data_IF_273230990625
#
_entry.id   IF_273230990625
#
_cell.length_a   1.000
_cell.length_b   1.000
_cell.length_c   1.000
_cell.angle_alpha   90.00
_cell.angle_beta   90.00
_cell.angle_gamma   90.00
#
_symmetry.space_group_name_H-M   'P 1'
#
loop_
_entity.id
_entity.type
_entity.pdbx_description
1 polymer ?
#
# COMPACT_ATOMS: atom_id res chain seq x y z
N UNK A 1 33.04 -55.50 -3.55
CA UNK A 1 32.70 -54.10 -3.52
C UNK A 1 32.43 -53.35 -5.00
N UNK A 2 31.91 -52.98 -5.14
CA UNK A 2 31.94 -52.39 -6.55
C UNK A 2 32.59 -50.65 -6.65
N UNK A 3 33.57 -50.66 -7.47
CA UNK A 3 34.34 -49.13 -7.52
C UNK A 3 33.12 -48.88 -8.21
N UNK A 4 32.61 -48.07 -7.20
CA UNK A 4 31.52 -46.56 -8.10
C UNK A 4 32.61 -46.36 -9.40
N UNK A 5 32.14 -45.56 -10.06
CA UNK A 5 32.93 -45.10 -11.49
C UNK A 5 32.67 -43.35 -10.89
N UNK A 6 33.94 -42.28 -11.39
CA UNK A 6 33.69 -41.56 -10.75
C UNK A 6 32.73 -40.40 -11.14
N UNK A 7 31.86 -41.32 -12.08
CA UNK A 7 30.62 -40.51 -12.76
C UNK A 7 29.70 -40.53 -12.22
N UNK A 8 29.05 -41.91 -11.22
CA UNK A 8 28.44 -42.13 -10.52
C UNK A 8 28.31 -41.90 -8.99
N UNK A 9 29.64 -41.68 -8.79
CA UNK A 9 29.80 -40.69 -7.40
C UNK A 9 29.29 -39.35 -7.34
N UNK A 10 30.06 -38.19 -8.78
CA UNK A 10 29.80 -36.99 -8.74
C UNK A 10 28.83 -36.80 -9.49
N UNK A 11 29.54 -36.95 -10.99
CA UNK A 11 29.01 -36.23 -12.06
C UNK A 11 27.06 -36.21 -11.33
N UNK A 12 27.14 -37.58 -11.94
CA UNK A 12 25.19 -38.06 -11.93
C UNK A 12 24.48 -37.32 -10.80
N UNK A 13 24.51 -36.93 -9.78
CA UNK A 13 24.21 -36.03 -8.69
C UNK A 13 24.15 -34.66 -9.65
N UNK A 14 25.28 -34.40 -9.59
CA UNK A 14 25.02 -32.76 -9.85
C UNK A 14 24.38 -32.99 -10.84
N UNK A 15 23.92 -33.72 -11.72
CA UNK A 15 23.50 -33.36 -13.03
C UNK A 15 21.56 -33.25 -12.72
N UNK A 16 21.37 -34.58 -11.69
CA UNK A 16 20.32 -34.41 -10.98
C UNK A 16 20.11 -33.15 -10.89
N UNK A 17 20.85 -32.83 -9.73
CA UNK A 17 20.30 -31.94 -9.21
C UNK A 17 20.20 -30.38 -10.15
N UNK A 18 20.92 -30.21 -11.30
CA UNK A 18 20.55 -29.46 -12.18
C UNK A 18 19.29 -29.68 -13.29
N UNK A 19 19.01 -30.57 -13.08
CA UNK A 19 17.80 -30.90 -14.16
C UNK A 19 16.20 -30.89 -13.02
N UNK A 20 16.61 -31.23 -11.94
CA UNK A 20 15.46 -30.92 -10.66
C UNK A 20 15.41 -28.90 -10.95
N UNK A 21 16.32 -28.31 -10.42
CA UNK A 21 16.36 -26.57 -10.93
C UNK A 21 16.04 -26.09 -12.10
N UNK A 22 16.33 -26.87 -12.94
CA UNK A 22 15.46 -26.44 -14.71
C UNK A 22 14.46 -26.66 -14.82
N UNK A 23 13.67 -27.98 -13.99
CA UNK A 23 12.01 -28.01 -13.97
C UNK A 23 11.36 -27.53 -13.05
N UNK A 24 11.78 -27.22 -11.83
CA UNK A 24 11.67 -26.29 -10.70
C UNK A 24 11.58 -24.74 -11.69
N UNK A 25 12.40 -24.19 -11.71
CA UNK A 25 12.22 -23.02 -12.31
C UNK A 25 11.45 -22.65 -13.41
N UNK A 26 11.29 -23.64 -14.56
CA UNK A 26 10.57 -23.20 -15.67
C UNK A 26 9.45 -23.47 -15.42
N UNK A 27 8.91 -24.62 -14.33
CA UNK A 27 7.36 -24.27 -13.91
C UNK A 27 7.09 -23.16 -13.14
N UNK A 28 8.06 -22.63 -12.03
CA UNK A 28 7.33 -21.82 -11.26
C UNK A 28 7.28 -20.51 -12.59
N UNK A 29 8.64 -20.20 -13.50
CA UNK A 29 8.37 -19.23 -14.25
C UNK A 29 7.01 -18.92 -15.07
N UNK A 30 6.37 -20.48 -15.90
CA UNK A 30 5.11 -20.66 -16.30
C UNK A 30 4.20 -20.25 -15.30
N UNK A 31 4.04 -20.54 -14.47
CA UNK A 31 2.90 -20.14 -13.52
C UNK A 31 3.07 -18.48 -13.59
N UNK A 32 3.96 -17.99 -13.29
CA UNK A 32 4.16 -16.84 -12.82
C UNK A 32 3.51 -16.04 -14.41
N UNK A 33 4.23 -16.66 -15.56
CA UNK A 33 3.93 -16.03 -16.56
C UNK A 33 1.94 -15.82 -16.76
N UNK A 34 1.23 -16.90 -16.71
CA UNK A 34 -0.14 -17.20 -16.41
C UNK A 34 -0.88 -16.61 -15.55
N UNK A 35 -0.10 -16.03 -14.48
CA UNK A 35 -1.04 -15.54 -12.71
C UNK A 35 -0.54 -14.01 -13.02
N UNK A 36 0.90 -13.50 -13.52
CA UNK A 36 0.77 -11.79 -14.05
C UNK A 36 -0.24 -11.25 -14.23
N UNK A 37 -1.07 -11.42 -15.27
CA UNK A 37 -1.69 -10.60 -15.85
C UNK A 37 -3.59 -10.63 -15.22
N UNK A 38 -3.76 -11.67 -14.47
CA UNK A 38 -4.78 -11.71 -13.61
C UNK A 38 -4.20 -11.28 -12.59
N UNK A 39 -3.35 -11.05 -11.59
CA UNK A 39 -3.14 -10.48 -10.95
C UNK A 39 -2.99 -8.73 -10.70
N UNK A 40 -2.40 -8.02 -12.32
CA UNK A 40 -2.58 -6.70 -12.47
C UNK A 40 -4.28 -6.73 -12.77
N UNK A 41 -4.72 -7.73 -13.26
CA UNK A 41 -5.94 -6.72 -13.60
C UNK A 41 -6.80 -6.84 -11.91
N UNK A 42 -6.76 -8.20 -11.18
CA UNK A 42 -6.95 -7.79 -9.93
C UNK A 42 -7.01 -7.07 -9.13
N UNK A 43 -5.41 -6.08 -9.26
CA UNK A 43 -5.01 -5.00 -8.47
C UNK A 43 -5.44 -4.03 -8.71
N UNK A 44 -5.64 -3.62 -9.90
CA UNK A 44 -6.40 -2.37 -10.89
C UNK A 44 -7.88 -2.57 -10.50
N UNK A 45 -9.08 -3.96 -10.44
CA UNK A 45 -10.05 -4.02 -10.11
C UNK A 45 -10.28 -3.31 -8.44
N UNK A 46 -9.53 -4.26 -7.85
CA UNK A 46 -9.30 -3.85 -6.61
C UNK A 46 -9.21 -1.93 -5.65
N UNK A 47 -8.09 -1.42 -6.83
CA UNK A 47 -7.84 0.12 -6.21
C UNK A 47 -8.79 0.65 -6.80
N UNK A 48 -9.41 0.78 -7.95
CA UNK A 48 -10.68 1.30 -8.21
C UNK A 48 -12.19 0.75 -7.50
N UNK A 49 -11.95 -0.04 -7.16
CA UNK A 49 -13.51 -0.53 -5.88
C UNK A 49 -13.13 0.31 -4.57
N UNK A 50 -11.27 0.37 -4.29
CA UNK A 50 -10.79 0.97 -2.65
C UNK A 50 -11.57 2.97 -3.30
N UNK A 51 -11.23 3.17 -4.25
CA UNK A 51 -11.30 4.69 -4.78
C UNK A 51 -12.83 4.77 -4.58
N UNK A 52 -13.35 3.96 -5.45
CA UNK A 52 -15.23 4.29 -5.31
C UNK A 52 -15.63 4.19 -3.26
N UNK A 53 -15.18 3.35 -2.85
CA UNK A 53 -15.75 3.01 -1.20
C UNK A 53 -14.87 4.32 -0.62
N UNK A 54 -13.93 4.47 -1.05
CA UNK A 54 -13.18 6.04 0.05
C UNK A 54 -13.83 7.60 -0.84
N UNK A 55 -14.42 7.15 -1.75
CA UNK A 55 -15.52 8.79 -2.60
C UNK A 55 -16.22 8.17 -3.02
N UNK A 56 -17.41 8.16 -2.23
CA UNK A 56 -18.41 7.65 -3.17
C UNK A 56 -19.07 8.80 -3.88
N UNK A 57 -19.53 9.93 -3.90
CA UNK A 57 -19.67 10.94 -4.39
C UNK A 57 -19.08 10.97 -6.03
N UNK A 58 -18.02 10.54 -5.66
CA UNK A 58 -17.02 10.49 -7.84
C UNK A 58 -17.89 9.58 -8.12
N UNK A 59 -18.54 8.79 -7.85
CA UNK A 59 -19.10 7.80 -8.88
C UNK A 59 -18.26 6.56 -9.34
N UNK A 60 -16.83 6.71 -8.86
CA UNK A 60 -16.23 5.54 -9.63
C UNK A 60 -15.75 6.22 -11.16
N UNK A 61 -15.71 7.46 -11.14
CA UNK A 61 -14.96 8.39 -12.44
C UNK A 61 -13.89 8.80 -12.13
N UNK A 62 -12.78 8.47 -12.41
CA UNK A 62 -11.60 9.18 -11.79
C UNK A 62 -10.46 9.31 -12.87
N UNK A 63 -9.80 10.32 -12.78
CA UNK A 63 -8.57 10.71 -13.68
C UNK A 63 -7.39 10.97 -13.06
N UNK A 64 -6.52 10.01 -13.56
CA UNK A 64 -4.98 10.22 -12.74
C UNK A 64 -4.39 11.68 -12.73
N UNK A 65 -3.85 12.17 -11.45
CA UNK A 65 -3.23 13.23 -11.52
C UNK A 65 -2.02 13.55 -12.14
N UNK A 66 -1.20 14.09 -13.01
CA UNK A 66 -0.10 13.78 -13.90
C UNK A 66 0.63 15.59 -13.26
N UNK A 67 0.83 15.99 -12.23
CA UNK A 67 1.44 16.61 -11.90
C UNK A 67 2.82 16.06 -10.95
N UNK A 68 3.22 17.17 -9.84
CA UNK A 68 3.84 16.09 -9.06
C UNK A 68 3.68 15.73 -7.70
N UNK A 69 4.18 14.59 -7.86
CA UNK A 69 3.95 13.55 -6.32
C UNK A 69 4.93 14.13 -5.10
N UNK A 70 4.29 14.43 -3.64
CA UNK A 70 4.76 14.98 -2.70
C UNK A 70 5.73 13.77 -1.84
N UNK A 71 7.54 13.63 -1.90
CA UNK A 71 7.79 12.55 -0.83
C UNK A 71 8.37 13.31 0.50
N UNK A 72 7.41 12.66 1.33
CA UNK A 72 7.68 13.37 2.77
C UNK A 72 8.93 12.73 3.23
N UNK A 73 9.78 11.61 3.86
CA UNK A 73 10.86 11.21 3.51
C UNK A 73 11.14 9.78 2.68
N UNK A 74 12.13 10.51 2.11
CA UNK A 74 12.24 9.13 0.84
C UNK A 74 13.02 7.97 1.57
N UNK A 75 12.46 7.02 0.08
CA UNK A 75 12.02 5.89 0.70
C UNK A 75 11.15 5.14 1.85
N UNK A 76 10.69 6.19 2.50
CA UNK A 76 9.85 5.98 3.74
C UNK A 76 8.56 6.30 3.76
N UNK A 77 8.12 7.56 3.37
CA UNK A 77 6.74 8.23 3.24
C UNK A 77 7.00 9.00 1.63
N UNK A 78 6.44 8.57 1.04
CA UNK A 78 5.75 9.08 -0.37
C UNK A 78 4.38 8.72 -1.12
N UNK A 79 3.84 9.69 -1.40
CA UNK A 79 3.03 9.42 -2.46
C UNK A 79 3.05 8.45 -3.62
N UNK A 80 2.51 7.59 -4.01
CA UNK A 80 2.71 7.21 -5.22
C UNK A 80 1.62 7.54 -6.49
N UNK A 81 0.57 7.57 -5.96
CA UNK A 81 -0.31 8.00 -6.78
C UNK A 81 -1.51 9.14 -6.12
N UNK A 82 -2.20 9.90 -7.02
CA UNK A 82 -3.03 10.71 -7.40
C UNK A 82 -4.41 10.62 -7.81
N UNK A 83 -5.28 10.50 -7.74
CA UNK A 83 -6.76 10.46 -8.54
C UNK A 83 -7.42 12.03 -7.92
N UNK A 84 -7.73 11.80 -9.43
CA UNK A 84 -9.30 13.42 -8.99
C UNK A 84 -10.58 13.04 -9.73
N UNK A 85 -11.75 13.27 -8.68
CA UNK A 85 -12.73 12.73 -9.12
C UNK A 85 -13.04 14.09 -10.20
N UNK A 86 -14.10 12.95 -11.27
CA UNK A 86 -13.76 14.26 -12.65
C UNK A 86 -14.98 15.05 -12.13
N UNK A 87 -15.82 14.38 -11.50
CA UNK A 87 -17.37 15.67 -10.89
C UNK A 87 -16.64 16.50 -10.13
N UNK A 88 -15.59 16.74 -9.60
CA UNK A 88 -14.59 18.20 -9.08
C UNK A 88 -14.82 17.30 -7.48
N UNK A 89 -15.76 16.12 -7.16
CA UNK A 89 -16.18 15.78 -5.66
C UNK A 89 -14.82 15.50 -4.62
N UNK A 90 -13.82 15.54 -5.20
CA UNK A 90 -12.85 15.53 -4.34
C UNK A 90 -11.58 14.63 -5.07
N UNK A 91 -10.59 14.25 -3.91
CA UNK A 91 -9.47 12.92 -4.15
C UNK A 91 -9.15 12.16 -3.63
N UNK A 92 -8.48 10.91 -4.58
CA UNK A 92 -8.00 9.93 -3.59
C UNK A 92 -6.44 9.91 -3.84
N UNK A 93 -5.80 9.73 -2.77
CA UNK A 93 -4.13 9.66 -2.68
C UNK A 93 -3.75 8.49 -2.32
N UNK A 94 -2.93 7.84 -2.77
CA UNK A 94 -2.35 6.51 -2.33
C UNK A 94 -0.68 6.77 -1.73
N UNK A 95 -0.80 6.65 -0.75
CA UNK A 95 0.91 7.04 -0.14
C UNK A 95 1.68 5.56 0.59
N UNK A 96 3.00 5.24 0.59
CA UNK A 96 2.88 4.21 0.90
C UNK A 96 4.28 4.54 2.14
N UNK A 97 4.32 4.35 3.25
CA UNK A 97 4.84 4.51 4.17
C UNK A 97 5.23 3.38 5.21
N UNK A 98 6.93 3.75 5.75
CA UNK A 98 7.22 2.66 6.49
C UNK A 98 6.52 2.26 7.95
N UNK A 99 6.28 0.93 7.61
CA UNK A 99 5.47 0.32 8.97
C UNK A 99 6.85 -0.41 10.07
N UNK A 100 6.35 -1.40 10.38
CA UNK A 100 7.41 -2.50 10.53
C UNK A 100 7.64 -3.65 9.93
N UNK A 101 6.75 -4.28 9.12
CA UNK A 101 6.51 -5.32 8.75
C UNK A 101 7.35 -4.91 7.13
N UNK A 102 7.61 -3.23 6.46
CA UNK A 102 8.05 -3.04 5.60
C UNK A 102 6.55 -1.85 5.21
N UNK A 103 7.13 -1.67 3.85
CA UNK A 103 5.83 -0.53 3.16
C UNK A 103 4.64 -0.81 3.35
N UNK A 104 3.85 -0.37 3.77
CA UNK A 104 2.36 -0.27 3.91
C UNK A 104 1.67 0.36 3.20
N UNK A 105 0.88 0.30 2.72
CA UNK A 105 0.03 1.54 1.10
C UNK A 105 -0.78 1.67 1.81
N UNK A 106 -1.40 3.10 1.97
CA UNK A 106 -2.91 3.29 2.85
C UNK A 106 -3.34 4.65 1.81
N UNK A 107 -4.63 4.39 1.02
CA UNK A 107 -5.38 5.02 0.21
C UNK A 107 -6.45 6.21 1.02
N UNK A 108 -6.55 7.60 0.81
CA UNK A 108 -6.82 8.51 1.57
C UNK A 108 -7.88 9.42 0.73
N UNK A 109 -8.94 9.47 1.24
CA UNK A 109 -10.57 9.80 0.16
C UNK A 109 -10.11 11.25 0.94
N UNK A 110 -10.31 12.13 0.14
CA UNK A 110 -10.40 13.55 0.40
C UNK A 110 -11.49 14.34 -0.22
N UNK A 111 -12.31 15.07 0.50
CA UNK A 111 -13.41 15.91 -0.59
C UNK A 111 -13.24 17.15 -1.02
N UNK A 112 -13.71 17.94 -2.01
CA UNK A 112 -13.75 19.19 -2.23
C UNK A 112 -13.44 20.19 -1.40
N UNK A 113 -13.75 20.33 0.11
CA UNK A 113 -13.88 21.09 1.08
C UNK A 113 -12.34 20.79 1.78
N UNK A 114 -11.40 19.69 1.35
CA UNK A 114 -10.28 19.35 1.88
C UNK A 114 -10.42 18.08 3.03
N UNK A 115 -11.77 18.23 3.80
CA UNK A 115 -11.72 16.68 4.36
C UNK A 115 -11.53 15.45 4.07
N UNK A 116 -11.07 14.83 5.32
CA UNK A 116 -10.75 13.52 5.01
C UNK A 116 -12.38 12.59 5.18
N UNK A 117 -12.71 11.80 3.85
CA UNK A 117 -13.81 11.02 3.72
C UNK A 117 -13.51 10.18 4.39
N UNK A 118 -12.29 8.85 4.25
CA UNK A 118 -12.39 7.33 4.92
C UNK A 118 -10.39 7.88 4.38
N UNK A 119 -9.77 6.44 5.25
CA UNK A 119 -8.78 6.32 4.99
C UNK A 119 -8.77 4.73 4.90
N UNK A 120 -7.84 3.69 4.45
CA UNK A 120 -8.15 2.41 4.03
C UNK A 120 -6.48 2.21 3.74
N UNK A 121 -6.41 1.46 4.43
CA UNK A 121 -4.89 0.26 4.29
C UNK A 121 -5.36 -0.40 2.99
N UNK A 122 -4.65 -0.87 1.90
CA UNK A 122 -4.92 -1.35 0.81
C UNK A 122 -3.45 -2.80 1.02
N UNK A 123 -2.44 -2.55 1.07
CA UNK A 123 -1.46 -2.91 1.41
C UNK A 123 -0.39 -3.16 2.69
N UNK A 124 0.21 -3.99 3.31
CA UNK A 124 0.85 -4.29 4.66
C UNK A 124 1.92 -5.49 4.91
N UNK A 125 2.77 -5.88 5.29
CA UNK A 125 3.40 -6.93 5.60
C UNK A 125 4.00 -6.83 7.22
N UNK A 126 2.78 -6.34 7.53
CA UNK A 126 2.89 -5.81 9.33
C UNK A 126 2.41 -7.51 9.65
N UNK A 127 2.59 -8.07 11.09
CA UNK A 127 2.15 -8.84 11.71
C UNK A 127 0.75 -8.71 12.45
N UNK A 128 -0.34 -10.05 11.48
CA UNK A 128 -1.64 -10.69 11.79
C UNK A 128 -2.09 -10.17 13.42
N UNK A 129 -2.46 -9.57 13.95
CA UNK A 129 -3.81 -9.26 14.95
C UNK A 129 -2.44 -8.64 16.15
N UNK A 130 -1.09 -8.31 15.75
CA UNK A 130 -0.22 -6.87 16.29
C UNK A 130 -0.02 -5.93 15.44
N UNK A 131 0.48 -5.54 14.22
CA UNK A 131 0.68 -4.41 13.47
C UNK A 131 -0.43 -4.01 12.84
N UNK A 132 -1.45 -5.18 12.28
CA UNK A 132 -2.80 -4.96 11.85
C UNK A 132 -3.38 -4.37 12.67
N UNK A 133 -3.40 -3.98 13.76
CA UNK A 133 -4.37 -3.55 14.77
C UNK A 133 -5.34 -2.14 14.51
N UNK A 134 -3.95 -1.25 14.10
CA UNK A 134 -4.91 -0.20 13.20
C UNK A 134 -5.32 -0.03 12.36
N UNK A 135 -5.39 -1.21 10.93
CA UNK A 135 -5.99 -1.28 10.06
C UNK A 135 -7.09 -1.98 10.43
N UNK A 136 -7.34 -3.10 11.34
CA UNK A 136 -8.71 -4.25 11.02
C UNK A 136 -9.30 -3.64 12.53
N UNK A 137 -8.88 -3.06 13.38
CA UNK A 137 -9.55 -2.21 14.54
C UNK A 137 -10.36 -1.52 13.56
N UNK A 138 -11.49 -1.11 14.75
CA UNK A 138 -12.74 -0.10 14.44
C UNK A 138 -12.50 1.08 14.76
N UNK A 139 -11.53 1.45 15.90
CA UNK A 139 -11.47 2.66 16.23
C UNK A 139 -10.31 3.67 15.89
N UNK A 140 -9.36 2.85 14.73
CA UNK A 140 -8.09 4.05 14.71
C UNK A 140 -8.65 4.95 13.24
N UNK A 141 -8.57 4.11 12.25
CA UNK A 141 -9.26 4.80 11.49
C UNK A 141 -10.13 5.93 11.18
N UNK A 142 -11.25 5.35 11.69
CA UNK A 142 -12.36 6.44 11.38
C UNK A 142 -12.31 7.87 12.06
N UNK A 143 -10.89 8.29 13.42
CA UNK A 143 -10.80 9.18 13.77
C UNK A 143 -10.29 10.29 12.66
N UNK A 144 -9.82 10.09 11.76
CA UNK A 144 -9.30 10.55 10.58
C UNK A 144 -10.11 10.95 9.79
N UNK A 145 -11.88 10.87 9.80
CA UNK A 145 -12.86 11.37 9.13
C UNK A 145 -13.19 12.77 9.50
N UNK A 146 -13.42 13.47 8.52
CA UNK A 146 -14.12 14.81 8.68
C UNK A 146 -12.97 16.00 9.20
N UNK A 147 -11.71 15.40 9.23
CA UNK A 147 -10.42 16.23 9.74
C UNK A 147 -9.93 16.82 8.20
N UNK A 148 -9.78 18.04 8.60
CA UNK A 148 -8.71 19.22 7.32
C UNK A 148 -7.63 19.42 7.26
N UNK A 149 -6.95 18.88 8.40
CA UNK A 149 -5.33 18.92 8.66
C UNK A 149 -4.85 18.20 9.84
N UNK A 150 -3.81 17.87 9.82
CA UNK A 150 -3.25 17.35 11.46
C UNK A 150 -2.85 18.07 11.97
N UNK A 151 -2.30 18.30 13.32
CA UNK A 151 -1.64 18.77 14.00
C UNK A 151 -0.15 18.87 13.99
N UNK A 152 0.65 17.37 13.91
CA UNK A 152 1.89 17.14 13.85
C UNK A 152 1.92 15.71 12.92
N UNK A 153 3.11 15.71 12.21
CA UNK A 153 3.48 14.69 11.65
C UNK A 153 3.58 13.14 12.44
N UNK A 154 3.82 13.69 13.65
CA UNK A 154 4.13 12.37 14.13
C UNK A 154 2.27 12.63 15.17
N UNK A 155 1.94 10.86 15.10
CA UNK A 155 0.89 10.55 15.73
C UNK A 155 1.02 10.68 17.16
N UNK A 156 2.46 10.52 18.02
CA UNK A 156 2.55 10.87 19.60
C UNK A 156 2.53 12.28 19.71
N UNK A 157 2.80 13.15 18.78
CA UNK A 157 2.28 14.66 19.17
C UNK A 157 1.18 15.15 18.86
N UNK A 158 0.34 14.56 17.72
CA UNK A 158 -1.06 14.79 17.55
C UNK A 158 -2.18 14.56 18.48
N UNK A 159 -2.44 15.14 19.31
CA UNK A 159 -3.01 15.16 19.95
C UNK A 159 -4.75 15.04 19.65
N UNK A 160 -5.25 15.05 17.91
CA UNK A 160 -6.40 14.67 17.47
C UNK A 160 -6.23 13.14 17.17
N UNK A 161 -5.43 12.47 17.12
CA UNK A 161 -5.25 11.03 17.33
C UNK A 161 -5.05 10.08 18.29
N UNK A 162 -5.49 9.03 18.62
CA UNK A 162 -4.99 8.30 19.57
C UNK A 162 -4.43 6.58 18.55
N UNK A 163 -3.17 7.23 18.86
CA UNK A 163 -2.54 5.95 18.61
C UNK A 163 -2.93 4.87 19.42
N UNK A 164 -2.94 3.10 18.36
CA UNK A 164 -3.07 2.15 19.34
C UNK A 164 -2.21 1.47 20.04
N UNK A 165 -2.39 0.97 21.57
CA UNK A 165 -1.46 0.33 22.38
C UNK A 165 -0.75 -0.92 21.84
N UNK A 166 0.74 -0.80 21.57
CA UNK A 166 1.16 -2.42 21.11
C UNK A 166 0.90 -2.36 19.40
N UNK A 167 0.69 -1.35 18.71
CA UNK A 167 0.94 -1.03 17.21
C UNK A 167 1.29 0.10 16.78
N UNK A 168 2.51 0.51 17.90
CA UNK A 168 2.97 2.62 17.66
C UNK A 168 3.68 2.28 16.07
N UNK A 169 4.20 1.68 15.76
CA UNK A 169 4.99 1.55 14.33
C UNK A 169 3.54 1.77 13.28
N UNK A 170 2.97 0.54 13.35
CA UNK A 170 1.90 0.95 12.10
C UNK A 170 0.96 1.84 12.49
N UNK A 171 0.58 2.53 13.69
CA UNK A 171 -0.05 3.66 13.92
C UNK A 171 0.67 4.81 13.21
N UNK A 172 1.88 4.86 13.67
CA UNK A 172 2.67 6.07 12.72
C UNK A 172 3.16 6.37 11.43
N UNK A 173 3.26 4.86 10.63
CA UNK A 173 3.01 4.52 9.11
C UNK A 173 1.59 5.34 8.74
N UNK A 174 0.61 5.00 9.14
CA UNK A 174 -0.88 5.29 8.52
C UNK A 174 -0.72 6.52 8.70
N UNK A 175 -0.47 7.50 10.24
CA UNK A 175 -0.93 8.77 10.61
C UNK A 175 -0.28 9.50 9.65
N UNK A 176 1.61 9.03 9.09
CA UNK A 176 1.93 10.23 8.00
C UNK A 176 1.78 9.69 6.68
N UNK A 177 1.30 8.63 6.17
CA UNK A 177 0.77 8.66 5.02
C UNK A 177 -0.61 9.50 5.13
N UNK A 178 -1.29 9.67 6.16
CA UNK A 178 -2.51 10.72 5.87
C UNK A 178 -1.90 11.90 5.90
N UNK A 179 -1.09 12.12 6.83
CA UNK A 179 -0.62 13.60 6.76
C UNK A 179 0.05 13.84 5.37
N UNK A 180 1.32 13.17 4.49
CA UNK A 180 1.58 12.95 3.57
C UNK A 180 0.64 13.49 2.24
N UNK A 181 -0.71 12.77 2.48
CA UNK A 181 -2.00 12.86 1.57
C UNK A 181 -2.66 14.56 1.52
N UNK A 182 -2.53 14.59 3.04
CA UNK A 182 -3.34 16.01 3.09
C UNK A 182 -2.28 17.20 2.61
N UNK A 183 -0.30 17.05 2.57
CA UNK A 183 0.59 17.65 2.03
C UNK A 183 0.11 17.90 0.46
N UNK A 184 0.05 16.65 -0.17
CA UNK A 184 -0.21 16.43 -1.83
C UNK A 184 -1.25 17.37 -2.27
N UNK A 185 -2.97 16.57 -1.08
CA UNK A 185 -4.38 17.66 -1.85
C UNK A 185 -3.89 19.58 -1.48
N UNK A 186 -2.62 19.75 -0.50
CA UNK A 186 -2.45 21.47 -0.94
C UNK A 186 -1.54 21.75 -2.03
N UNK A 187 -0.98 21.01 -2.13
CA UNK A 187 0.14 20.98 -3.09
C UNK A 187 -0.78 21.28 -4.98
N UNK A 188 -1.85 20.14 -4.93
CA UNK A 188 -2.47 20.15 -5.92
C UNK A 188 -3.78 21.47 -6.36
N UNK A 189 -3.63 22.17 -5.16
CA UNK A 189 -4.40 23.65 -5.12
C UNK A 189 -5.95 23.10 -4.42
N UNK A 190 -6.38 21.81 -3.62
CA UNK A 190 -7.54 21.18 -3.47
C UNK A 190 -8.19 20.64 -4.41
N UNK A 191 -9.32 20.17 -4.30
CA UNK A 191 -10.12 19.49 -5.90
C UNK A 191 -10.48 20.49 -6.49
N UNK A 192 -10.26 20.63 -7.98
CA UNK A 192 -10.66 21.81 -9.29
C UNK A 192 -12.03 21.24 -9.72
#
# INVERSE_FOLDING_TARGET
MKKETTFQSTVAPILVLAIICLVVTFAVAFVYGVTKPIIEANTIKAANEARAELLPDAKGDFKAYKGDLKVLKKDQVFVTEAYEANNGSGVVITVKSKSYGGLLTAMVGIDKDGAITKVKVTEHSDTPGVGTKPDEGPDFLPQYKGLKELKNENVKNDDSIKHVTGASVSSSAIHEAVWNALQQYKAMGGAK
#
